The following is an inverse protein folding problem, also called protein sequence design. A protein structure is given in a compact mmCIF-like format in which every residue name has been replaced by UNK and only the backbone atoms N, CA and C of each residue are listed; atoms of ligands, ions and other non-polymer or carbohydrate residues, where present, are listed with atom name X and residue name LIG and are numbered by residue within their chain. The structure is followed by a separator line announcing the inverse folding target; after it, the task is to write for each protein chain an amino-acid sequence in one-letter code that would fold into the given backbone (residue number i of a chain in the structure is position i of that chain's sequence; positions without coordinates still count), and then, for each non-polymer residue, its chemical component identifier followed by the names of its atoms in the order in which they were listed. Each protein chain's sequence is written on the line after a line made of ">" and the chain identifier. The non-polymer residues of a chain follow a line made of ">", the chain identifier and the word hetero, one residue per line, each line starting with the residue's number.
data_IF_941032430722
#
_entry.id   IF_941032430722
#
_cell.length_a   1.000
_cell.length_b   1.000
_cell.length_c   1.000
_cell.angle_alpha   90.00
_cell.angle_beta   90.00
_cell.angle_gamma   90.00
#
_symmetry.space_group_name_H-M   'P 1'
#
loop_
_entity.id
_entity.type
_entity.pdbx_description
1 polymer ?
#
# COMPACT_ATOMS: atom_id res chain seq x y z
N UNK A 1 18.59 -4.85 16.55
CA UNK A 1 19.86 -4.65 16.48
C UNK A 1 20.05 -6.44 17.26
N UNK A 2 20.55 -6.81 16.35
CA UNK A 2 20.92 -8.26 16.31
C UNK A 2 21.91 -8.05 17.27
N UNK A 3 21.87 -8.17 18.47
CA UNK A 3 23.62 -8.78 19.37
C UNK A 3 23.98 -10.06 18.69
N UNK A 4 25.46 -10.09 18.46
CA UNK A 4 25.95 -10.98 18.32
C UNK A 4 26.50 -11.64 19.51
N UNK A 5 25.88 -12.83 19.84
CA UNK A 5 25.88 -13.66 20.77
C UNK A 5 27.82 -14.69 20.27
N UNK A 6 28.79 -13.71 20.82
CA UNK A 6 30.00 -14.60 21.84
C UNK A 6 30.61 -14.36 20.18
N UNK A 7 32.12 -14.32 20.06
CA UNK A 7 33.00 -14.76 19.17
C UNK A 7 33.26 -15.59 19.05
N UNK A 8 33.56 -16.43 17.75
CA UNK A 8 34.21 -17.94 17.35
C UNK A 8 35.77 -17.45 18.64
N UNK A 9 35.26 -18.59 19.44
CA UNK A 9 36.96 -19.05 20.30
C UNK A 9 37.39 -19.64 19.17
N UNK A 10 39.02 -19.20 19.19
CA UNK A 10 39.94 -19.63 18.73
C UNK A 10 39.94 -21.42 18.45
N UNK A 11 39.70 -21.95 19.41
CA UNK A 11 39.71 -23.19 19.70
C UNK A 11 38.84 -23.99 18.52
N UNK A 12 37.90 -23.37 18.25
CA UNK A 12 36.45 -24.03 17.31
C UNK A 12 36.95 -23.71 15.96
N UNK A 13 38.55 -23.37 15.08
CA UNK A 13 38.66 -23.55 14.10
C UNK A 13 40.01 -24.57 14.00
N UNK A 14 39.89 -25.38 14.93
CA UNK A 14 41.31 -26.13 14.78
C UNK A 14 40.73 -27.83 14.98
N UNK A 15 39.66 -27.66 13.87
CA UNK A 15 38.95 -28.99 13.87
C UNK A 15 39.88 -29.44 12.76
N UNK A 16 40.46 -28.85 11.34
CA UNK A 16 41.39 -29.56 10.40
C UNK A 16 42.95 -29.08 10.73
N UNK A 17 43.19 -30.62 10.61
CA UNK A 17 45.31 -30.82 10.40
C UNK A 17 45.63 -30.03 9.24
N UNK A 18 44.99 -29.91 8.14
CA UNK A 18 45.35 -28.83 6.82
C UNK A 18 45.77 -27.96 6.80
N UNK A 19 44.67 -26.89 8.29
CA UNK A 19 45.19 -26.42 8.28
C UNK A 19 45.93 -25.49 9.28
N UNK A 20 46.52 -26.17 10.22
CA UNK A 20 47.70 -26.10 10.95
C UNK A 20 49.32 -26.45 9.89
N UNK A 21 48.85 -27.18 8.98
CA UNK A 21 50.06 -27.59 8.14
C UNK A 21 50.14 -26.25 6.73
N UNK A 22 49.30 -25.29 7.02
CA UNK A 22 49.16 -24.15 6.21
C UNK A 22 50.07 -23.18 6.52
N UNK A 23 49.07 -22.62 7.81
CA UNK A 23 49.80 -21.73 8.39
C UNK A 23 51.36 -21.97 8.58
N UNK A 24 52.10 -23.03 8.86
CA UNK A 24 53.69 -23.01 9.12
C UNK A 24 54.51 -22.69 7.63
N UNK A 25 53.84 -22.99 6.31
CA UNK A 25 54.28 -22.43 5.36
C UNK A 25 53.99 -20.93 4.73
N UNK A 26 53.41 -20.07 5.82
CA UNK A 26 53.27 -18.96 5.03
C UNK A 26 53.77 -17.87 5.95
N UNK A 27 54.95 -17.03 5.06
CA UNK A 27 55.71 -16.18 6.50
C UNK A 27 54.15 -14.74 5.98
N UNK A 28 53.33 -14.68 5.37
CA UNK A 28 52.55 -13.85 4.92
C UNK A 28 51.34 -13.63 5.74
N UNK A 29 51.22 -12.69 7.00
CA UNK A 29 50.06 -12.57 7.78
C UNK A 29 48.42 -12.12 6.79
N UNK A 30 48.48 -11.80 5.75
CA UNK A 30 47.37 -11.65 4.85
C UNK A 30 46.80 -12.50 4.43
N UNK A 31 47.70 -14.02 3.80
CA UNK A 31 47.58 -14.99 3.36
C UNK A 31 46.76 -15.75 4.71
N UNK A 32 47.17 -16.01 5.66
CA UNK A 32 47.16 -16.53 7.21
C UNK A 32 45.59 -16.04 7.37
N UNK A 33 45.56 -14.50 7.77
CA UNK A 33 43.79 -13.69 7.62
C UNK A 33 42.67 -14.64 6.97
N UNK A 34 43.29 -14.45 5.23
CA UNK A 34 42.61 -14.78 4.26
C UNK A 34 42.04 -16.02 4.51
N UNK A 35 43.20 -17.44 4.79
CA UNK A 35 42.85 -18.92 5.26
C UNK A 35 42.09 -18.69 6.17
N UNK A 36 42.23 -18.27 7.20
CA UNK A 36 41.07 -18.31 8.59
C UNK A 36 39.88 -17.81 8.28
N UNK A 37 39.97 -16.55 7.56
CA UNK A 37 38.18 -16.20 7.05
C UNK A 37 37.56 -17.60 6.69
N UNK A 38 37.87 -17.95 5.30
CA UNK A 38 37.30 -18.90 4.58
C UNK A 38 37.19 -20.61 5.39
N UNK A 39 38.25 -20.60 6.63
CA UNK A 39 37.98 -21.52 7.13
C UNK A 39 36.64 -21.38 8.28
N UNK A 40 36.64 -20.41 8.47
CA UNK A 40 35.33 -19.63 9.05
C UNK A 40 34.31 -19.45 8.09
N UNK A 41 34.11 -19.33 7.11
CA UNK A 41 33.01 -19.26 6.46
C UNK A 41 32.59 -20.60 6.04
N UNK A 42 33.62 -21.35 5.88
CA UNK A 42 33.11 -23.29 5.35
C UNK A 42 32.52 -23.86 6.78
N UNK A 43 32.96 -23.70 7.88
CA UNK A 43 32.28 -23.97 9.38
C UNK A 43 30.88 -23.36 9.63
N UNK A 44 30.82 -22.45 9.11
CA UNK A 44 29.47 -21.98 8.88
C UNK A 44 28.41 -22.34 7.85
N UNK A 45 28.78 -22.73 6.63
CA UNK A 45 28.46 -23.22 5.66
C UNK A 45 28.01 -24.39 6.02
N UNK A 46 28.51 -25.38 6.49
CA UNK A 46 28.36 -26.64 7.17
C UNK A 46 27.31 -27.04 8.26
N UNK A 47 27.15 -25.55 9.07
CA UNK A 47 26.76 -25.50 9.85
C UNK A 47 25.02 -25.22 9.83
N UNK A 48 24.95 -24.32 8.92
CA UNK A 48 23.53 -23.77 7.94
C UNK A 48 23.11 -25.00 7.07
N UNK A 49 24.07 -26.17 6.22
CA UNK A 49 23.75 -27.09 5.59
C UNK A 49 23.01 -28.18 6.81
N UNK A 50 23.37 -28.39 8.28
CA UNK A 50 23.46 -29.29 8.87
C UNK A 50 21.67 -28.96 9.75
N UNK A 51 21.69 -27.24 10.30
CA UNK A 51 20.26 -26.94 10.33
C UNK A 51 19.21 -27.15 9.19
N UNK A 52 19.52 -26.78 7.76
CA UNK A 52 18.65 -27.20 7.13
C UNK A 52 17.76 -28.93 6.61
N UNK A 53 18.68 -29.20 6.90
CA UNK A 53 18.74 -30.87 6.96
C UNK A 53 17.79 -31.31 8.22
N UNK A 54 18.25 -30.71 9.09
CA UNK A 54 17.24 -30.65 10.56
C UNK A 54 15.57 -29.98 10.39
N UNK A 55 15.26 -29.04 9.29
CA UNK A 55 14.09 -28.18 8.83
C UNK A 55 14.18 -26.87 9.75
N UNK A 56 15.53 -26.45 10.54
CA UNK A 56 15.34 -25.28 11.44
C UNK A 56 16.05 -24.24 10.53
N UNK A 57 14.74 -23.67 10.12
CA UNK A 57 15.40 -22.82 8.89
C UNK A 57 16.00 -21.18 9.69
N UNK A 58 15.62 -20.53 10.64
CA UNK A 58 16.09 -19.87 11.39
C UNK A 58 17.88 -19.87 11.70
N UNK A 59 18.13 -21.00 12.61
CA UNK A 59 19.04 -21.62 12.56
C UNK A 59 20.46 -21.63 11.38
N UNK A 60 19.51 -21.91 10.03
CA UNK A 60 19.94 -22.08 8.95
C UNK A 60 20.28 -20.86 8.44
N UNK A 61 19.32 -19.96 8.28
CA UNK A 61 19.51 -18.46 7.92
C UNK A 61 20.31 -17.87 8.42
N UNK A 62 20.66 -17.88 10.14
CA UNK A 62 21.52 -17.22 10.40
C UNK A 62 22.89 -17.62 10.54
N UNK A 63 23.58 -18.71 10.42
CA UNK A 63 24.71 -19.48 10.11
C UNK A 63 25.31 -19.08 8.49
N UNK A 64 23.66 -19.11 7.70
CA UNK A 64 24.55 -18.92 5.95
C UNK A 64 24.55 -17.16 6.17
N UNK A 65 24.47 -16.32 7.18
CA UNK A 65 24.65 -15.03 6.96
C UNK A 65 26.07 -14.73 7.28
N UNK A 66 26.00 -15.24 8.27
CA UNK A 66 26.97 -15.07 9.61
C UNK A 66 28.49 -15.95 8.24
N UNK A 67 28.13 -17.12 7.28
CA UNK A 67 29.04 -17.18 6.22
C UNK A 67 29.34 -16.29 5.27
N UNK A 68 28.73 -15.48 4.72
CA UNK A 68 28.59 -14.26 3.56
C UNK A 68 29.16 -13.08 4.30
N UNK A 69 29.17 -12.93 5.62
CA UNK A 69 29.37 -11.82 6.21
C UNK A 69 31.21 -11.96 6.92
N UNK A 70 31.68 -13.69 6.48
CA UNK A 70 33.26 -14.02 6.56
C UNK A 70 34.02 -13.61 5.35
N UNK A 71 33.21 -13.13 4.38
CA UNK A 71 33.96 -12.60 3.02
C UNK A 71 34.25 -14.07 2.19
N UNK A 72 33.95 -14.68 1.74
CA UNK A 72 33.51 -16.34 1.15
C UNK A 72 34.24 -15.69 -0.41
N UNK A 73 35.36 -16.33 -0.42
CA UNK A 73 36.08 -15.87 -1.75
C UNK A 73 35.67 -16.09 -3.08
N UNK A 74 35.31 -15.79 -3.75
CA UNK A 74 34.48 -15.78 -5.08
C UNK A 74 34.90 -16.67 -6.09
N UNK A 75 36.33 -16.67 -5.91
CA UNK A 75 37.53 -17.36 -7.10
C UNK A 75 37.48 -18.51 -6.93
N UNK A 76 36.79 -19.36 -5.77
CA UNK A 76 37.03 -20.71 -6.02
C UNK A 76 35.25 -20.94 -6.10
N UNK A 77 35.18 -22.07 -6.91
CA UNK A 77 33.82 -23.19 -7.73
C UNK A 77 32.97 -22.77 -6.34
N UNK A 78 32.09 -22.11 -5.92
CA UNK A 78 31.04 -22.87 -5.03
C UNK A 78 30.83 -24.18 -4.58
N UNK A 79 31.07 -24.96 -3.88
CA UNK A 79 30.55 -26.73 -4.11
C UNK A 79 28.91 -26.67 -4.15
N UNK A 80 28.45 -27.40 -5.34
CA UNK A 80 27.44 -27.79 -5.26
C UNK A 80 26.69 -27.90 -4.22
N UNK A 81 26.94 -29.11 -3.07
CA UNK A 81 25.61 -28.90 -1.98
C UNK A 81 25.86 -27.38 -1.64
N UNK A 82 26.60 -26.52 -1.59
CA UNK A 82 26.03 -24.87 -1.40
C UNK A 82 24.91 -24.64 -2.16
N UNK A 83 25.51 -24.59 -3.15
CA UNK A 83 24.48 -24.10 -4.51
C UNK A 83 23.03 -25.45 -3.85
N UNK A 84 22.73 -26.23 -4.04
CA UNK A 84 21.06 -26.94 -3.51
C UNK A 84 20.72 -26.21 -2.18
N UNK A 85 21.87 -25.70 -1.14
CA UNK A 85 21.20 -25.56 -0.19
C UNK A 85 20.84 -23.86 -0.57
N UNK A 86 21.25 -23.33 -1.04
CA UNK A 86 21.36 -21.63 -1.79
C UNK A 86 19.77 -21.90 -2.33
N UNK A 87 19.80 -22.68 -3.07
CA UNK A 87 18.13 -23.08 -3.77
C UNK A 87 17.22 -23.53 -3.15
N UNK A 88 17.43 -24.23 -2.40
CA UNK A 88 16.51 -24.89 -1.26
C UNK A 88 15.61 -23.90 -0.65
N UNK A 89 16.40 -22.76 0.64
CA UNK A 89 15.91 -21.59 1.14
C UNK A 89 15.41 -20.87 0.10
N UNK A 90 15.63 -20.24 -0.62
CA UNK A 90 15.34 -19.54 -1.58
C UNK A 90 13.93 -20.51 -2.39
N UNK A 91 13.55 -21.17 -2.46
CA UNK A 91 12.43 -21.83 -2.83
C UNK A 91 11.29 -22.11 -1.20
N UNK A 92 12.02 -22.22 -0.11
CA UNK A 92 11.28 -22.00 0.95
C UNK A 92 10.96 -20.66 1.40
N UNK A 93 11.54 -19.65 0.67
CA UNK A 93 10.87 -18.51 1.61
C UNK A 93 10.40 -17.65 0.44
N UNK A 94 10.51 -18.35 -0.91
CA UNK A 94 9.46 -18.07 -1.70
C UNK A 94 7.47 -18.22 -1.65
N UNK A 95 7.39 -19.63 -1.10
CA UNK A 95 7.07 -20.39 -0.80
C UNK A 95 6.36 -20.16 0.15
N UNK A 96 6.93 -19.49 1.49
CA UNK A 96 6.38 -19.08 2.75
C UNK A 96 5.98 -17.32 2.46
N UNK A 97 7.11 -16.75 1.57
CA UNK A 97 5.91 -15.22 1.09
C UNK A 97 5.02 -15.26 0.46
N UNK A 98 4.88 -16.58 -0.73
CA UNK A 98 3.07 -16.79 -0.86
C UNK A 98 2.26 -17.02 -0.54
N UNK A 99 2.43 -17.96 0.71
CA UNK A 99 1.81 -17.85 1.96
C UNK A 99 0.83 -17.05 2.65
N UNK A 100 2.11 -15.96 2.64
CA UNK A 100 1.66 -14.29 3.59
C UNK A 100 1.28 -13.80 2.87
N UNK A 101 1.30 -13.56 1.71
CA UNK A 101 0.90 -12.41 0.63
C UNK A 101 -0.73 -13.18 0.17
N UNK A 102 -0.95 -14.37 0.17
CA UNK A 102 -2.31 -15.26 0.00
C UNK A 102 -3.31 -14.88 1.35
N UNK A 103 -2.74 -14.96 2.70
CA UNK A 103 -2.96 -14.42 3.74
C UNK A 103 -3.67 -13.50 4.37
N UNK A 104 -2.83 -12.40 4.08
CA UNK A 104 -2.90 -10.77 3.90
C UNK A 104 -4.38 -10.23 2.75
N UNK A 105 -4.12 -11.00 1.81
CA UNK A 105 -5.24 -10.63 0.93
C UNK A 105 -6.74 -11.10 1.27
N UNK A 106 -6.13 -12.29 1.86
CA UNK A 106 -7.58 -12.52 2.22
C UNK A 106 -8.11 -11.86 3.78
N UNK A 107 -7.06 -11.10 4.42
CA UNK A 107 -7.73 -10.31 5.71
C UNK A 107 -8.13 -9.31 4.76
N UNK A 108 -7.40 -8.73 3.72
CA UNK A 108 -8.09 -7.23 3.18
C UNK A 108 -9.36 -7.13 2.84
N UNK A 109 -9.57 -8.24 2.27
CA UNK A 109 -11.08 -8.30 1.76
C UNK A 109 -11.75 -8.89 2.45
N UNK A 110 -11.38 -9.71 3.86
CA UNK A 110 -12.42 -9.15 4.87
C UNK A 110 -12.82 -7.83 5.48
N UNK A 111 -11.86 -7.04 5.71
CA UNK A 111 -11.87 -5.76 6.68
C UNK A 111 -12.46 -5.01 4.75
N UNK A 112 -12.77 -5.08 3.65
CA UNK A 112 -13.50 -4.40 2.70
C UNK A 112 -15.18 -4.94 2.74
N UNK A 113 -15.28 -6.23 3.26
CA UNK A 113 -16.72 -6.69 3.28
C UNK A 113 -17.14 -6.33 4.58
N UNK A 114 -16.63 -6.51 5.88
CA UNK A 114 -16.96 -5.16 7.03
C UNK A 114 -17.10 -4.09 6.91
N UNK A 115 -16.23 -3.39 5.88
CA UNK A 115 -16.35 -1.52 5.48
C UNK A 115 -17.14 -1.08 4.74
N UNK A 116 -17.50 -2.21 3.45
CA UNK A 116 -19.16 -2.22 3.21
C UNK A 116 -20.29 -2.37 4.21
N UNK A 117 -20.24 -3.25 5.00
CA UNK A 117 -21.29 -3.29 5.92
C UNK A 117 -21.51 -2.12 6.98
N UNK A 118 -20.36 -1.41 6.80
CA UNK A 118 -20.70 -0.06 7.72
C UNK A 118 -20.68 1.38 7.10
N UNK A 119 -21.19 1.07 5.35
CA UNK A 119 -21.27 1.99 4.30
C UNK A 119 -22.65 1.54 4.55
N UNK A 120 -23.43 0.58 4.51
CA UNK A 120 -24.88 -0.13 4.32
C UNK A 120 -25.23 0.47 5.51
N UNK A 121 -24.92 0.69 7.10
CA UNK A 121 -25.26 0.39 8.06
C UNK A 121 -25.29 1.84 8.35
N UNK A 122 -24.65 2.92 8.16
CA UNK A 122 -24.39 4.74 7.60
C UNK A 122 -25.42 4.97 6.71
N UNK A 123 -25.96 4.69 5.29
CA UNK A 123 -26.67 5.00 4.45
C UNK A 123 -28.12 4.48 5.26
N UNK A 124 -28.26 3.07 5.74
CA UNK A 124 -29.54 2.99 6.71
C UNK A 124 -30.20 3.98 7.49
N UNK A 125 -29.12 4.62 8.24
CA UNK A 125 -29.41 5.59 8.97
C UNK A 125 -29.81 7.03 8.60
N UNK A 126 -29.67 7.26 7.36
CA UNK A 126 -29.67 8.30 6.73
C UNK A 126 -31.10 8.17 6.03
N UNK A 127 -31.88 6.92 5.66
CA UNK A 127 -32.85 6.35 5.19
C UNK A 127 -33.98 6.41 5.91
N UNK A 128 -33.91 5.39 7.04
CA UNK A 128 -34.74 5.31 8.01
C UNK A 128 -35.06 6.00 9.17
N UNK A 129 -33.63 6.65 9.60
CA UNK A 129 -33.87 7.07 11.06
C UNK A 129 -33.62 8.81 11.11
N UNK A 130 -32.88 8.87 9.53
CA UNK A 130 -32.68 10.76 9.72
C UNK A 130 -32.02 10.87 10.64
N UNK A 131 -30.66 10.08 10.88
CA UNK A 131 -29.82 10.13 11.50
C UNK A 131 -28.53 10.37 11.28
N UNK A 132 -28.20 11.81 10.62
CA UNK A 132 -26.45 12.15 9.97
C UNK A 132 -25.72 11.51 10.72
N UNK A 133 -25.93 12.09 12.64
CA UNK A 133 -24.45 11.41 13.36
C UNK A 133 -24.38 9.76 13.65
N UNK A 134 -25.21 9.10 13.48
CA UNK A 134 -25.13 7.75 13.14
C UNK A 134 -24.10 7.36 12.04
N UNK A 135 -24.76 7.60 11.01
CA UNK A 135 -24.58 7.69 9.78
C UNK A 135 -22.69 8.04 9.73
N UNK A 136 -22.67 9.47 10.30
CA UNK A 136 -21.19 9.81 10.15
C UNK A 136 -20.30 8.61 10.71
N UNK A 137 -20.27 8.11 12.20
CA UNK A 137 -20.32 7.40 12.61
C UNK A 137 -19.99 5.72 11.83
N UNK A 138 -20.89 5.89 11.55
CA UNK A 138 -20.56 3.99 10.48
C UNK A 138 -19.56 4.27 9.50
N UNK A 139 -20.00 5.59 8.58
CA UNK A 139 -19.02 5.60 7.68
C UNK A 139 -17.41 6.30 8.26
N UNK A 140 -17.13 6.60 9.35
CA UNK A 140 -16.11 6.41 9.99
C UNK A 140 -15.15 5.06 10.40
N UNK A 141 -16.20 4.11 10.99
CA UNK A 141 -15.86 2.65 11.05
C UNK A 141 -15.84 2.05 9.72
N UNK A 142 -16.19 2.53 8.59
CA UNK A 142 -16.32 1.90 7.52
C UNK A 142 -14.57 2.38 7.05
N UNK A 143 -14.22 3.21 6.90
CA UNK A 143 -13.08 4.55 6.81
C UNK A 143 -11.72 3.56 7.71
N UNK A 144 -12.32 3.71 9.36
CA UNK A 144 -10.91 2.68 9.61
C UNK A 144 -10.64 1.66 9.59
N UNK A 145 -11.31 1.07 8.87
CA UNK A 145 -10.97 -0.81 8.33
C UNK A 145 -10.58 -0.31 7.03
N UNK A 146 -11.21 0.45 5.93
CA UNK A 146 -10.78 0.26 4.49
C UNK A 146 -10.23 2.38 4.04
N UNK A 147 -9.19 2.61 4.66
CA UNK A 147 -8.98 4.25 4.65
C UNK A 147 -9.13 4.73 2.86
N UNK A 148 -9.11 3.50 1.92
CA UNK A 148 -9.31 4.00 0.40
C UNK A 148 -10.77 3.92 0.08
N UNK A 149 -11.69 3.53 0.70
CA UNK A 149 -13.03 2.95 0.20
C UNK A 149 -13.72 4.55 0.03
N UNK A 150 -13.36 4.86 -1.03
CA UNK A 150 -13.95 6.01 -1.94
C UNK A 150 -15.76 6.35 -1.71
N UNK A 151 -16.66 5.66 -1.96
CA UNK A 151 -18.06 6.03 -1.50
C UNK A 151 -18.34 6.19 -0.40
N UNK A 152 -17.51 5.64 0.67
CA UNK A 152 -17.47 6.17 2.09
C UNK A 152 -17.23 7.51 2.31
N UNK A 153 -15.94 7.62 1.59
CA UNK A 153 -15.98 9.22 1.89
C UNK A 153 -16.69 10.10 1.05
N UNK A 154 -17.29 9.84 -0.18
CA UNK A 154 -18.39 10.57 -0.63
C UNK A 154 -19.60 10.54 -0.22
N UNK A 155 -20.32 9.66 0.54
CA UNK A 155 -21.37 9.52 1.37
C UNK A 155 -21.34 10.40 2.57
N UNK A 156 -19.99 10.00 3.64
CA UNK A 156 -19.70 10.97 4.53
C UNK A 156 -19.61 12.35 4.72
N UNK A 157 -18.84 12.47 3.43
CA UNK A 157 -18.82 14.25 2.78
C UNK A 157 -20.53 14.64 2.26
N UNK A 158 -21.44 14.05 1.34
CA UNK A 158 -22.50 14.40 1.23
C UNK A 158 -23.48 14.70 2.62
N UNK A 159 -23.11 13.54 3.50
CA UNK A 159 -24.33 13.76 5.21
C UNK A 159 -23.30 15.24 5.38
N UNK A 160 -22.54 15.72 5.26
CA UNK A 160 -21.70 16.35 6.65
C UNK A 160 -22.28 17.80 5.56
N UNK A 161 -22.28 17.70 4.34
CA UNK A 161 -22.68 18.69 2.87
C UNK A 161 -23.97 19.07 3.60
N UNK A 162 -24.73 18.21 4.10
CA UNK A 162 -26.74 18.30 4.05
C UNK A 162 -26.40 18.79 5.77
N UNK A 163 -25.70 18.40 6.55
CA UNK A 163 -25.70 19.03 7.89
C UNK A 163 -25.21 20.33 8.19
N UNK A 164 -24.56 21.03 7.04
CA UNK A 164 -24.06 22.45 6.64
C UNK A 164 -22.52 22.19 6.96
N UNK A 165 -22.18 21.18 7.54
CA UNK A 165 -20.61 21.23 7.86
C UNK A 165 -19.44 21.41 6.80
N UNK A 166 -19.82 22.13 6.04
CA UNK A 166 -18.94 22.90 5.00
C UNK A 166 -17.26 22.41 4.82
N UNK A 167 -16.92 22.51 5.93
CA UNK A 167 -15.42 22.38 6.39
C UNK A 167 -15.19 21.17 5.82
N UNK A 168 -15.66 20.31 6.76
CA UNK A 168 -15.50 18.59 6.80
C UNK A 168 -15.86 18.33 5.40
N UNK A 169 -16.61 18.40 5.01
CA UNK A 169 -17.48 17.95 3.77
C UNK A 169 -16.30 18.38 2.64
N UNK A 170 -15.97 19.05 2.16
CA UNK A 170 -14.69 19.49 1.73
C UNK A 170 -13.04 18.59 2.33
N UNK A 171 -13.15 18.55 3.18
CA UNK A 171 -12.08 17.41 3.26
C UNK A 171 -12.62 16.09 2.60
N UNK A 172 -13.57 15.78 3.01
CA UNK A 172 -13.92 14.49 2.90
C UNK A 172 -14.16 13.93 0.81
N UNK A 173 -14.39 15.40 0.31
CA UNK A 173 -14.72 15.14 -1.41
C UNK A 173 -13.18 15.46 -1.59
N UNK A 174 -12.17 16.23 -0.95
CA UNK A 174 -10.62 16.33 -1.08
C UNK A 174 -10.07 14.92 -1.31
N UNK A 175 -10.09 14.21 -0.41
CA UNK A 175 -9.76 12.73 -0.26
C UNK A 175 -10.10 12.01 -0.98
N UNK A 176 -11.50 12.19 -1.42
CA UNK A 176 -12.07 11.22 -2.45
C UNK A 176 -12.03 11.26 -3.70
N UNK A 177 -11.63 12.84 -4.31
CA UNK A 177 -11.07 12.79 -5.66
C UNK A 177 -9.59 12.82 -5.72
N UNK A 178 -8.70 12.70 -4.31
CA UNK A 178 -7.15 12.60 -4.76
C UNK A 178 -7.27 10.83 -4.45
N UNK A 179 -8.11 9.90 -4.13
CA UNK A 179 -7.82 8.48 -3.87
C UNK A 179 -8.07 8.35 -5.68
N UNK A 180 -9.19 9.16 -6.07
CA UNK A 180 -9.57 8.83 -7.58
C UNK A 180 -10.24 9.50 -8.10
N UNK A 181 -8.79 10.29 -8.88
CA UNK A 181 -9.23 11.48 -9.79
C UNK A 181 -10.66 11.64 -10.82
N UNK A 182 -10.19 10.82 -11.43
CA UNK A 182 -11.63 10.14 -12.24
C UNK A 182 -13.34 10.11 -11.62
N UNK A 183 -12.94 9.98 -10.41
CA UNK A 183 -14.72 9.68 -10.01
C UNK A 183 -15.68 10.56 -10.49
N UNK A 184 -16.69 10.25 -11.15
CA UNK A 184 -17.40 11.78 -10.87
C UNK A 184 -18.20 12.53 -10.07
N UNK A 185 -18.73 11.07 -9.25
CA UNK A 185 -19.48 11.32 -7.79
C UNK A 185 -19.02 12.17 -6.83
N UNK A 186 -17.26 12.21 -6.61
CA UNK A 186 -16.35 12.94 -5.82
C UNK A 186 -15.82 14.61 -6.28
N UNK A 187 -15.83 14.31 -7.60
CA UNK A 187 -15.47 15.39 -8.23
C UNK A 187 -16.89 16.29 -8.71
N UNK A 188 -17.99 16.01 -8.54
CA UNK A 188 -19.18 16.48 -8.90
C UNK A 188 -19.80 17.47 -7.92
N UNK A 189 -19.72 16.18 -6.27
CA UNK A 189 -20.20 16.66 -4.80
C UNK A 189 -19.13 17.57 -4.29
N UNK A 190 -17.70 17.85 -5.09
CA UNK A 190 -16.76 19.08 -4.78
C UNK A 190 -16.80 20.15 -5.79
N UNK A 191 -17.46 20.35 -6.39
CA UNK A 191 -17.64 21.67 -7.49
C UNK A 191 -19.28 22.14 -6.78
N UNK A 192 -20.19 21.08 -6.43
CA UNK A 192 -21.20 21.64 -5.74
C UNK A 192 -20.90 22.60 -4.76
N UNK A 193 -20.15 21.69 -3.59
CA UNK A 193 -19.90 22.36 -2.40
C UNK A 193 -19.01 23.86 -2.32
N UNK A 194 -18.02 23.85 -3.17
CA UNK A 194 -17.28 24.85 -4.21
C UNK A 194 -18.65 26.12 -4.29
N UNK A 195 -19.37 25.72 -5.28
CA UNK A 195 -19.95 26.98 -5.58
C UNK A 195 -21.21 27.32 -4.38
N UNK A 196 -21.56 26.33 -3.11
CA UNK A 196 -22.44 26.54 -1.99
C UNK A 196 -21.54 27.44 -1.49
N UNK A 197 -20.18 27.42 -1.07
CA UNK A 197 -19.07 27.88 -0.07
C UNK A 197 -18.52 29.73 -1.22
N UNK A 198 -19.33 29.92 -1.81
CA UNK A 198 -18.51 30.75 -3.19
C UNK A 198 -17.35 30.48 -3.43
N UNK A 199 -16.27 29.39 -3.43
CA UNK A 199 -15.44 29.35 -4.12
C UNK A 199 -15.56 28.54 -5.82
N UNK A 200 -15.77 29.87 -6.13
CA UNK A 200 -16.70 29.56 -7.99
C UNK A 200 -15.71 28.95 -8.77
N UNK A 201 -14.28 30.27 -8.65
CA UNK A 201 -13.78 29.26 -9.81
C UNK A 201 -12.84 27.16 -9.43
N UNK A 202 -13.13 27.33 -8.42
CA UNK A 202 -12.93 25.70 -7.93
C UNK A 202 -13.99 25.14 -8.76
N UNK A 203 -14.85 25.57 -8.14
CA UNK A 203 -16.03 24.89 -8.96
C UNK A 203 -16.77 24.86 -10.20
N UNK A 204 -16.55 25.75 -11.48
CA UNK A 204 -15.79 25.68 -12.47
C UNK A 204 -15.07 24.49 -12.82
N UNK A 205 -13.43 24.77 -12.40
CA UNK A 205 -12.90 23.28 -12.66
C UNK A 205 -13.00 22.29 -12.19
N UNK A 206 -14.03 21.90 -10.67
CA UNK A 206 -14.87 20.89 -10.77
C UNK A 206 -15.62 20.49 -11.97
N UNK A 207 -16.94 21.02 -11.98
CA UNK A 207 -17.97 21.01 -13.01
C UNK A 207 -17.76 20.89 -14.18
N UNK A 208 -16.79 21.58 -14.90
CA UNK A 208 -16.12 21.20 -16.21
C UNK A 208 -15.41 19.64 -16.10
N UNK A 209 -14.89 19.43 -15.41
CA UNK A 209 -13.89 18.18 -15.25
C UNK A 209 -15.43 17.16 -15.09
N UNK A 210 -16.37 17.12 -14.30
CA UNK A 210 -17.51 16.28 -14.23
C UNK A 210 -18.38 16.35 -14.81
N UNK A 211 -18.53 17.13 -15.92
CA UNK A 211 -19.33 17.37 -17.57
C UNK A 211 -18.37 16.62 -18.24
N UNK A 212 -16.98 16.89 -18.17
CA UNK A 212 -16.14 15.78 -19.28
C UNK A 212 -16.27 14.75 -18.70
N UNK A 213 -16.52 14.15 -17.41
CA UNK A 213 -16.82 12.45 -16.76
C UNK A 213 -18.36 12.15 -17.05
N UNK A 214 -19.01 12.81 -17.46
CA UNK A 214 -20.25 11.97 -17.63
C UNK A 214 -21.21 13.52 -18.48
N UNK A 215 -20.73 13.38 -19.87
CA UNK A 215 -21.36 14.34 -20.23
C UNK A 215 -23.34 14.60 -20.54
N UNK A 216 -23.97 12.95 -20.36
CA UNK A 216 -24.93 12.61 -20.25
C UNK A 216 -25.88 13.37 -18.64
N UNK A 217 -24.99 14.40 -17.30
CA UNK A 217 -25.32 14.22 -16.55
C UNK A 217 -26.01 15.83 -16.37
N UNK A 218 -27.45 15.85 -16.40
CA UNK A 218 -27.75 16.98 -16.83
C UNK A 218 -27.52 17.82 -15.88
N UNK A 219 -27.78 17.39 -14.24
CA UNK A 219 -27.18 18.43 -13.01
C UNK A 219 -25.96 19.09 -13.07
N UNK A 220 -25.00 17.90 -13.70
CA UNK A 220 -23.76 18.66 -13.72
C UNK A 220 -23.93 20.14 -14.32
N UNK A 221 -24.16 19.92 -15.68
CA UNK A 221 -24.52 21.19 -16.81
C UNK A 221 -25.05 21.85 -16.21
N UNK A 222 -26.25 22.00 -15.65
CA UNK A 222 -26.99 23.00 -14.93
C UNK A 222 -25.92 23.85 -13.90
N UNK A 223 -25.46 22.89 -12.96
CA UNK A 223 -24.64 23.36 -11.85
C UNK A 223 -23.25 24.45 -12.47
N UNK A 224 -22.67 23.84 -13.51
CA UNK A 224 -21.68 24.26 -14.49
C UNK A 224 -21.92 25.70 -14.92
N UNK A 225 -23.03 25.36 -15.75
CA UNK A 225 -23.96 26.59 -15.99
C UNK A 225 -24.20 27.84 -14.73
N UNK A 226 -24.52 27.64 -13.58
CA UNK A 226 -25.01 28.52 -12.56
C UNK A 226 -23.49 28.95 -11.99
N UNK A 227 -22.38 28.11 -12.10
CA UNK A 227 -20.94 28.49 -11.69
C UNK A 227 -20.25 29.92 -12.77
N UNK A 228 -20.87 29.59 -13.79
CA UNK A 228 -19.87 30.66 -15.33
C UNK A 228 -21.08 31.26 -14.96
N UNK A 229 -22.06 31.64 -14.78
CA UNK A 229 -22.92 32.68 -14.62
C UNK A 229 -22.56 33.83 -13.43
N UNK A 230 -22.07 33.13 -11.85
CA UNK A 230 -21.50 34.14 -11.03
C UNK A 230 -20.09 34.77 -12.01
N UNK A 231 -19.27 34.15 -12.71
CA UNK A 231 -18.40 35.21 -13.15
C UNK A 231 -18.28 35.85 -14.45
N UNK A 232 -19.40 36.13 -14.83
CA UNK A 232 -20.06 36.82 -16.22
C UNK A 232 -19.83 36.30 -16.95
N UNK A 233 -20.14 35.04 -17.21
CA UNK A 233 -19.98 34.23 -18.34
C UNK A 233 -21.35 33.51 -18.78
N UNK A 234 -21.93 34.64 -19.08
CA UNK A 234 -23.22 34.60 -19.36
C UNK A 234 -23.93 33.10 -20.86
N UNK A 235 -22.65 33.51 -22.04
CA UNK A 235 -23.52 32.77 -23.13
C UNK A 235 -22.73 31.26 -22.97
N UNK A 236 -21.49 31.50 -22.06
CA UNK A 236 -21.08 29.59 -21.96
C UNK A 236 -22.30 29.53 -20.77
N UNK A 237 -22.57 29.61 -19.67
CA UNK A 237 -23.75 29.24 -19.21
C UNK A 237 -24.51 29.20 -19.56
N UNK A 238 -25.63 29.84 -20.77
CA UNK A 238 -26.66 29.87 -21.03
C UNK A 238 -26.49 28.43 -22.38
N UNK A 239 -25.24 28.41 -22.44
CA UNK A 239 -24.97 27.02 -23.79
C UNK A 239 -24.94 25.33 -22.48
N UNK A 240 -24.85 25.76 -21.35
CA UNK A 240 -24.45 24.36 -20.17
C UNK A 240 -26.02 24.10 -19.53
N UNK A 241 -26.77 25.37 -20.09
CA UNK A 241 -28.12 24.79 -19.17
C UNK A 241 -29.24 24.69 -20.26
N UNK A 242 -28.66 24.94 -21.72
CA UNK A 242 -29.34 24.29 -22.90
C UNK A 242 -29.29 22.85 -22.58
N UNK A 243 -27.78 22.39 -22.79
CA UNK A 243 -27.59 20.98 -22.36
C UNK A 243 -28.48 20.27 -21.70
N UNK A 244 -28.68 20.82 -20.46
CA UNK A 244 -29.17 20.43 -19.10
C UNK A 244 -30.46 20.15 -19.69
N UNK A 245 -31.06 20.46 -20.38
CA UNK A 245 -32.73 21.11 -21.02
C UNK A 245 -32.88 19.99 -21.70
N UNK A 246 -31.76 19.40 -22.79
CA UNK A 246 -32.23 18.63 -23.48
C UNK A 246 -31.58 17.13 -23.33
N UNK A 247 -30.85 17.16 -22.14
CA UNK A 247 -30.77 15.79 -21.35
C UNK A 247 -31.69 15.72 -20.75
N UNK A 248 -32.79 16.41 -19.74
CA UNK A 248 -34.12 15.83 -19.21
C UNK A 248 -34.79 15.29 -20.28
N UNK A 249 -35.07 16.16 -21.13
CA UNK A 249 -35.90 15.68 -22.39
C UNK A 249 -35.67 14.66 -22.94
N UNK A 250 -34.67 14.27 -22.90
CA UNK A 250 -33.94 12.61 -23.34
C UNK A 250 -34.66 11.34 -22.76
N UNK A 251 -34.61 12.19 -21.71
CA UNK A 251 -34.92 11.14 -20.41
C UNK A 251 -36.54 10.93 -19.86
N UNK A 252 -37.35 11.85 -20.13
CA UNK A 252 -38.76 11.24 -20.20
C UNK A 252 -39.27 11.14 -21.05
#
# INVERSE_FOLDING_TARGET
>A
GIQLKKPINRADIFVRPEIVNFAGRFNDRQAIDKALKQAQADVQYAAAARAFDKGDMEECLEQFFRAIHSRYDIEKPVPRRLIRLKLGIINTLQEQNKKLKEQMREQQERLRQYAHEYLLMGNECITQAHDARAAIANYDKALSLDPNYIDAWIRKGITLFNSKEYFDAENCFNTAVSLHPANFKAVYNRGKLRLKIDNTEGAIADLDKATSLKPEHAGAHELFGDALLRVGKEVEAAIQWRIAEELRKKKS
#
